data_IF_227051367194
#
_entry.id   IF_227051367194
#
_cell.length_a   1.000
_cell.length_b   1.000
_cell.length_c   1.000
_cell.angle_alpha   90.00
_cell.angle_beta   90.00
_cell.angle_gamma   90.00
#
_symmetry.space_group_name_H-M   'P 1'
#
loop_
_entity.id
_entity.type
_entity.pdbx_description
1 polymer ?
#
# COMPACT_ATOMS: atom_id res chain seq x y z
N UNK A 1 5.95 -20.25 -1.16
CA UNK A 1 5.05 -19.75 0.02
C UNK A 1 4.61 -19.42 0.16
N UNK A 2 3.55 -18.23 0.17
CA UNK A 2 3.07 -17.29 1.33
C UNK A 2 3.94 -17.55 2.68
N UNK A 3 4.62 -16.38 3.01
CA UNK A 3 4.79 -16.48 4.66
C UNK A 3 4.53 -15.40 5.94
N UNK A 4 3.31 -15.87 7.04
CA UNK A 4 3.28 -14.98 7.73
C UNK A 4 4.06 -13.69 8.58
N UNK A 5 5.23 -14.43 8.31
CA UNK A 5 6.35 -13.39 9.12
C UNK A 5 6.42 -12.35 7.83
N UNK A 6 5.79 -11.70 6.97
CA UNK A 6 6.08 -10.78 6.25
C UNK A 6 4.84 -10.01 6.47
N UNK A 7 4.13 -10.35 6.96
CA UNK A 7 2.78 -9.33 7.68
C UNK A 7 3.79 -8.32 9.06
N UNK A 8 4.43 -8.83 9.52
CA UNK A 8 5.34 -7.61 10.38
C UNK A 8 6.48 -7.30 10.16
N UNK A 9 6.95 -7.28 8.96
CA UNK A 9 7.73 -6.44 8.13
C UNK A 9 7.62 -5.16 7.29
N UNK A 10 5.90 -6.15 6.41
CA UNK A 10 4.75 -5.09 5.43
C UNK A 10 3.89 -5.04 6.09
N UNK A 11 3.91 -4.00 6.58
CA UNK A 11 2.27 -3.65 7.31
C UNK A 11 1.30 -3.03 6.19
N UNK A 12 1.53 -2.68 5.19
CA UNK A 12 0.62 -2.30 3.72
C UNK A 12 0.05 -3.89 2.85
N UNK A 13 0.68 -4.87 3.26
CA UNK A 13 0.64 -6.07 2.50
C UNK A 13 -0.51 -6.75 3.17
N UNK A 14 -1.52 -7.24 2.12
CA UNK A 14 -2.93 -7.67 2.12
C UNK A 14 -2.67 -8.90 1.26
N UNK A 15 -2.99 -10.02 2.01
CA UNK A 15 -3.43 -11.30 0.93
C UNK A 15 -4.50 -12.20 1.32
N UNK A 16 -4.82 -12.46 -0.16
CA UNK A 16 -6.29 -12.96 -1.01
C UNK A 16 -5.48 -15.01 -0.68
N UNK A 17 -6.22 -15.58 -0.07
CA UNK A 17 -6.35 -17.00 0.05
C UNK A 17 -6.50 -17.59 -1.03
N UNK A 18 -8.09 -17.13 -1.19
CA UNK A 18 -8.52 -17.74 -2.72
C UNK A 18 -7.46 -17.28 -3.86
N UNK A 19 -6.87 -16.20 -3.96
CA UNK A 19 -5.79 -16.53 -5.32
C UNK A 19 -4.38 -16.56 -5.19
N UNK A 20 -3.87 -16.56 -3.35
CA UNK A 20 -2.75 -17.28 -3.07
C UNK A 20 -1.93 -16.03 -3.94
N UNK A 21 -2.39 -14.54 -3.04
CA UNK A 21 -1.49 -13.51 -3.76
C UNK A 21 -1.46 -12.32 -3.23
N UNK A 22 -0.84 -11.50 -2.72
CA UNK A 22 -0.36 -10.46 -2.32
C UNK A 22 -0.91 -9.20 -3.23
N UNK A 23 -1.69 -8.28 -2.22
CA UNK A 23 -1.63 -7.08 -2.90
C UNK A 23 -1.09 -5.55 -1.88
N UNK A 24 -1.26 -4.42 -2.13
CA UNK A 24 -0.55 -3.31 -1.66
C UNK A 24 -2.16 -2.57 -1.53
N UNK A 25 -2.95 -2.71 -0.54
CA UNK A 25 -4.37 -2.06 -0.54
C UNK A 25 -4.01 -0.44 -0.54
N UNK A 26 -3.17 0.62 0.63
CA UNK A 26 -2.93 2.20 -0.07
C UNK A 26 -2.44 2.34 -1.37
N UNK A 27 -2.03 1.44 -2.04
CA UNK A 27 -1.60 1.21 -3.53
C UNK A 27 -2.68 1.07 -4.19
N UNK A 28 -3.59 0.52 -4.14
CA UNK A 28 -4.94 -0.29 -4.87
C UNK A 28 -5.37 1.00 -4.78
N UNK A 29 -6.01 1.90 -3.48
CA UNK A 29 -7.00 3.32 -3.34
C UNK A 29 -6.26 4.37 -4.02
N UNK A 30 -4.72 4.35 -3.90
CA UNK A 30 -4.35 6.18 -4.31
C UNK A 30 -3.68 6.05 -5.49
N UNK A 31 -3.20 5.27 -6.27
CA UNK A 31 -2.63 4.97 -7.53
C UNK A 31 -3.32 5.32 -8.67
N UNK A 32 -2.80 6.27 -9.22
CA UNK A 32 -3.37 7.72 -10.27
C UNK A 32 -3.35 6.73 -11.66
N UNK A 33 -2.47 6.00 -12.26
CA UNK A 33 -2.31 5.05 -12.87
C UNK A 33 -1.58 3.90 -13.50
N UNK A 34 -2.36 2.44 -13.19
CA UNK A 34 -1.70 1.58 -12.32
C UNK A 34 -1.14 0.99 -14.05
N UNK A 35 -1.73 1.44 -15.06
CA UNK A 35 -0.77 0.99 -16.99
C UNK A 35 -0.12 1.61 -17.00
N UNK A 36 0.46 2.54 -16.42
CA UNK A 36 1.76 2.94 -16.99
C UNK A 36 3.55 2.45 -16.09
N UNK A 37 2.80 1.03 -15.21
CA UNK A 37 4.08 0.62 -14.53
C UNK A 37 3.66 -0.82 -14.48
N UNK A 38 4.07 -1.70 -15.09
CA UNK A 38 4.11 -3.52 -15.52
C UNK A 38 4.20 -3.77 -13.46
N UNK A 39 5.04 -2.96 -12.49
CA UNK A 39 5.58 -3.74 -11.50
C UNK A 39 4.10 -2.95 -10.54
N UNK A 40 3.44 -2.34 -10.87
CA UNK A 40 2.73 -1.47 -9.79
C UNK A 40 1.44 -2.70 -10.00
N UNK A 41 0.93 -3.03 -11.31
CA UNK A 41 -0.08 -4.01 -11.70
C UNK A 41 -0.13 -5.35 -10.88
N UNK A 42 1.37 -5.67 -10.95
CA UNK A 42 1.42 -6.86 -10.10
C UNK A 42 0.71 -7.28 -8.19
N UNK A 43 0.75 -5.67 -7.69
CA UNK A 43 0.74 -5.23 -6.16
C UNK A 43 -1.08 -4.66 -6.08
N UNK A 44 -1.30 -4.51 -7.30
CA UNK A 44 -2.56 -3.32 -7.50
C UNK A 44 -3.98 -4.23 -7.91
N UNK A 45 -3.59 -4.84 -9.20
CA UNK A 45 -4.99 -5.51 -10.11
C UNK A 45 -4.48 -7.04 -9.61
N UNK A 46 -3.30 -7.51 -10.46
CA UNK A 46 -3.41 -8.98 -10.77
C UNK A 46 -3.36 -9.57 -9.65
N UNK A 47 -2.67 -9.49 -8.66
CA UNK A 47 -2.02 -9.88 -7.46
C UNK A 47 -0.61 -10.63 -7.42
N UNK A 48 0.42 -10.10 -6.62
CA UNK A 48 1.81 -10.39 -6.74
C UNK A 48 2.02 -12.11 -6.16
N UNK A 49 2.56 -13.33 -6.91
CA UNK A 49 2.37 -14.13 -6.59
C UNK A 49 3.92 -14.61 -6.58
N UNK A 50 4.93 -14.45 -7.02
CA UNK A 50 6.40 -14.87 -7.06
C UNK A 50 7.12 -14.61 -6.05
N UNK A 51 6.99 -15.74 -5.05
CA UNK A 51 7.35 -15.92 -3.62
C UNK A 51 8.71 -16.03 -3.40
N UNK A 52 9.20 -16.49 -4.74
CA UNK A 52 10.96 -16.62 -5.08
C UNK A 52 11.75 -15.30 -4.64
N UNK A 53 10.97 -14.21 -5.30
CA UNK A 53 11.61 -12.66 -5.36
C UNK A 53 11.47 -11.77 -3.91
N UNK A 54 10.41 -12.79 -3.06
CA UNK A 54 10.62 -12.15 -1.64
C UNK A 54 11.85 -12.70 -0.85
N UNK A 55 12.71 -13.13 -1.37
CA UNK A 55 13.84 -14.17 -0.44
C UNK A 55 15.24 -13.60 -1.22
N UNK A 56 15.05 -12.96 -2.13
CA UNK A 56 16.35 -12.38 -2.54
C UNK A 56 17.10 -11.34 -1.42
N UNK A 57 17.14 -11.11 -0.24
CA UNK A 57 17.24 -10.18 0.34
C UNK A 57 17.27 -8.49 -0.58
N UNK A 58 18.40 -8.11 -1.10
CA UNK A 58 18.32 -6.68 -1.33
C UNK A 58 17.23 -6.19 -2.68
N UNK A 59 16.85 -7.45 -3.32
CA UNK A 59 16.23 -7.57 -4.50
C UNK A 59 14.66 -7.93 -4.72
N UNK A 60 14.81 -7.68 -2.92
CA UNK A 60 13.33 -8.27 -2.51
C UNK A 60 12.01 -7.22 -3.13
N UNK A 61 11.30 -8.18 -3.82
CA UNK A 61 10.22 -7.50 -4.37
C UNK A 61 9.57 -6.82 -3.51
N UNK A 62 9.33 -6.95 -2.53
CA UNK A 62 8.40 -5.75 -1.51
C UNK A 62 9.08 -4.57 -1.01
N UNK A 63 10.43 -4.97 -0.92
CA UNK A 63 11.46 -3.55 -0.89
C UNK A 63 11.31 -2.64 -2.06
N UNK A 64 11.43 -3.52 -3.43
CA UNK A 64 11.54 -2.73 -4.47
C UNK A 64 10.28 -2.01 -4.58
N UNK A 65 8.75 -2.77 -4.56
CA UNK A 65 7.76 -1.94 -4.26
C UNK A 65 7.88 -0.77 -3.45
N UNK A 66 8.22 -0.73 -2.60
CA UNK A 66 7.85 0.36 -1.10
C UNK A 66 9.10 1.37 -1.53
N UNK A 67 10.46 0.94 -2.71
CA UNK A 67 10.87 2.10 -3.17
C UNK A 67 11.98 2.55 -2.09
N UNK A 68 13.55 3.10 -2.85
CA UNK A 68 13.89 3.71 -1.90
C UNK A 68 13.95 4.99 -1.69
N UNK A 69 13.29 5.83 -2.11
CA UNK A 69 12.94 7.20 -1.79
C UNK A 69 11.70 7.64 -0.83
N UNK A 70 11.27 8.80 -0.55
CA UNK A 70 10.37 9.09 0.30
C UNK A 70 8.95 9.51 -0.22
N UNK A 71 9.31 9.72 -1.47
CA UNK A 71 8.15 9.75 -2.72
C UNK A 71 7.78 8.95 -3.84
N UNK A 72 8.46 7.40 -3.69
CA UNK A 72 8.00 6.56 -4.52
C UNK A 72 6.71 6.73 -4.41
N UNK A 73 5.97 5.98 -5.23
CA UNK A 73 4.47 5.60 -5.74
C UNK A 73 4.24 5.03 -4.53
N UNK A 74 4.20 4.24 -3.78
CA UNK A 74 4.29 3.29 -2.46
C UNK A 74 3.79 4.29 -0.91
N UNK A 75 4.91 4.78 -0.83
CA UNK A 75 5.18 6.52 0.32
C UNK A 75 3.80 7.29 0.14
N UNK A 76 3.73 7.82 -1.20
CA UNK A 76 2.90 8.45 -1.71
C UNK A 76 1.28 7.98 -1.47
N UNK A 77 1.10 7.20 -1.91
CA UNK A 77 -0.40 6.20 -1.07
C UNK A 77 -0.12 6.11 0.11
N UNK A 78 0.99 5.68 1.40
CA UNK A 78 0.53 5.45 2.48
C UNK A 78 -0.05 6.78 2.96
N UNK A 79 0.91 7.80 2.56
CA UNK A 79 0.87 9.05 3.38
C UNK A 79 -0.68 9.64 2.75
N UNK A 80 -1.25 9.24 1.84
CA UNK A 80 -2.65 9.43 1.38
C UNK A 80 -3.75 8.81 2.13
N UNK A 81 -3.68 7.61 2.31
CA UNK A 81 -4.27 6.72 3.14
C UNK A 81 -3.92 7.26 4.91
N UNK A 82 -3.03 7.74 5.28
CA UNK A 82 -2.70 8.21 6.39
C UNK A 82 -3.69 9.27 6.60
N UNK A 83 -3.65 10.59 5.81
CA UNK A 83 -4.65 11.57 5.77
C UNK A 83 -6.26 11.37 5.57
N UNK A 84 -6.36 10.14 4.97
CA UNK A 84 -7.88 9.59 4.90
C UNK A 84 -7.99 9.48 6.24
N UNK A 85 -7.38 8.62 6.81
CA UNK A 85 -7.90 8.28 8.27
C UNK A 85 -7.88 8.99 9.05
N UNK A 86 -7.08 10.57 9.03
CA UNK A 86 -7.06 11.44 9.98
C UNK A 86 -8.41 12.24 9.93
N UNK A 87 -9.51 11.60 10.78
CA UNK A 87 -10.60 12.16 10.97
C UNK A 87 -10.08 13.85 11.41
N UNK A 88 -9.37 13.87 11.69
CA UNK A 88 -9.71 15.44 12.59
C UNK A 88 -9.60 16.67 11.56
N UNK A 89 -9.46 16.38 10.10
CA UNK A 89 -9.46 17.63 9.47
C UNK A 89 -10.99 16.95 7.89
N UNK A 90 -11.78 15.97 8.87
CA UNK A 90 -13.02 16.10 8.14
C UNK A 90 -13.95 17.48 8.39
N UNK A 91 -14.47 17.22 7.22
CA UNK A 91 -15.68 18.90 7.46
C UNK A 91 -16.37 19.06 8.88
N UNK A 92 -16.87 17.56 9.09
CA UNK A 92 -18.09 17.75 10.42
C UNK A 92 -16.97 18.27 11.81
N UNK A 93 -16.00 17.93 12.07
CA UNK A 93 -15.09 18.39 13.20
C UNK A 93 -14.60 19.84 12.85
N UNK A 94 -14.41 20.24 11.68
CA UNK A 94 -14.73 22.07 11.29
C UNK A 94 -15.91 22.83 11.91
N UNK A 95 -16.57 21.63 10.99
CA UNK A 95 -18.32 22.62 11.52
C UNK A 95 -18.55 22.76 12.68
N UNK A 96 -18.49 21.62 14.11
CA UNK A 96 -18.63 21.40 15.20
C UNK A 96 -18.00 22.34 15.77
N UNK A 97 -16.48 22.13 15.65
CA UNK A 97 -15.72 23.93 16.23
C UNK A 97 -15.91 25.35 15.79
N UNK A 98 -17.09 25.44 14.66
CA UNK A 98 -17.52 26.54 14.48
C UNK A 98 -18.76 27.14 15.28
N UNK A 99 -19.79 26.06 15.39
CA UNK A 99 -20.78 25.95 15.58
C UNK A 99 -20.77 26.08 17.44
N UNK A 100 -19.88 25.88 18.04
CA UNK A 100 -19.74 25.95 19.53
C UNK A 100 -19.15 27.34 19.67
N UNK A 101 -19.54 28.32 19.13
CA UNK A 101 -18.68 29.82 19.05
C UNK A 101 -19.78 30.79 19.46
#
# INVERSE_FOLDING_TARGET
RFQVSWFKLFTWLEYSPSKDATYCFPCYLFTSKPSECPEANAFIAEGFRTWRKVTGGKDCAFLTHVGKTPNSPHNIAIKCCENLKNQSRHIDTVIEKQTTQ
#
